data_IF_811419252868
#
_entry.id   IF_811419252868
#
_cell.length_a   1.000
_cell.length_b   1.000
_cell.length_c   1.000
_cell.angle_alpha   90.00
_cell.angle_beta   90.00
_cell.angle_gamma   90.00
#
_symmetry.space_group_name_H-M   'P 1'
#
loop_
_entity.id
_entity.type
_entity.pdbx_description
1 polymer ?
#
# COMPACT_ATOMS: atom_id res chain seq x y z
N UNK A 1 -19.33 9.17 -16.77
CA UNK A 1 -18.67 8.36 -16.26
C UNK A 1 -18.51 8.24 -15.14
N UNK A 2 -19.14 7.47 -15.52
CA UNK A 2 -18.68 7.07 -14.49
C UNK A 2 -17.47 6.16 -14.30
N UNK A 3 -16.06 6.80 -13.50
CA UNK A 3 -15.43 6.01 -14.04
C UNK A 3 -15.42 4.43 -13.03
N UNK A 4 -14.27 4.17 -13.01
CA UNK A 4 -14.08 3.03 -12.19
C UNK A 4 -14.32 3.69 -10.55
N UNK A 5 -15.08 2.92 -9.77
CA UNK A 5 -15.04 3.30 -8.28
C UNK A 5 -13.67 3.00 -7.87
N UNK A 6 -13.15 4.11 -6.80
CA UNK A 6 -11.53 4.05 -5.97
C UNK A 6 -12.35 4.00 -4.80
N UNK A 7 -12.50 2.78 -3.80
CA UNK A 7 -12.55 2.51 -3.01
C UNK A 7 -11.33 1.51 -2.54
N UNK A 8 -10.89 1.44 -1.71
CA UNK A 8 -9.53 0.82 -1.30
C UNK A 8 -8.48 1.60 -1.22
N UNK A 9 -7.41 1.08 -1.52
CA UNK A 9 -6.12 1.83 -1.74
C UNK A 9 -4.96 1.44 -2.76
N UNK A 10 -5.14 2.59 -3.54
CA UNK A 10 -4.95 2.55 -4.98
C UNK A 10 -2.73 1.91 -4.89
N UNK A 11 -2.64 1.72 -5.42
CA UNK A 11 -0.97 1.27 -5.79
C UNK A 11 0.14 2.28 -5.88
N UNK A 12 -0.81 3.50 -6.75
CA UNK A 12 0.20 4.24 -7.07
C UNK A 12 0.44 5.23 -6.08
N UNK A 13 -0.90 5.47 -5.53
CA UNK A 13 -1.02 6.38 -4.09
C UNK A 13 -0.67 5.68 -2.94
N UNK A 14 -0.37 4.53 -2.40
CA UNK A 14 0.35 4.32 -1.65
C UNK A 14 1.94 4.14 -1.68
N UNK A 15 2.13 4.44 -3.16
CA UNK A 15 3.80 4.44 -3.36
C UNK A 15 4.20 5.72 -2.78
N UNK A 16 2.72 6.76 -3.34
CA UNK A 16 3.30 8.28 -3.19
C UNK A 16 3.48 8.49 -1.73
N UNK A 17 2.76 7.81 -0.82
CA UNK A 17 2.72 7.90 0.34
C UNK A 17 3.74 7.87 1.05
N UNK A 18 4.29 6.23 0.82
CA UNK A 18 5.53 5.81 1.50
C UNK A 18 6.66 7.11 1.05
N UNK A 19 6.89 7.49 -0.36
CA UNK A 19 7.58 8.35 -0.48
C UNK A 19 7.50 9.61 0.62
N UNK A 20 6.06 10.38 0.52
CA UNK A 20 6.02 11.37 1.15
C UNK A 20 6.34 11.35 3.12
N UNK A 21 5.80 10.43 2.96
CA UNK A 21 6.31 9.81 4.63
C UNK A 21 8.15 9.66 4.87
N UNK A 22 8.81 9.01 3.56
CA UNK A 22 9.74 8.99 4.19
C UNK A 22 10.87 10.36 4.57
N UNK A 23 9.86 10.81 3.35
CA UNK A 23 10.48 12.88 3.28
C UNK A 23 10.54 13.25 4.15
N UNK A 24 9.17 13.00 4.84
CA UNK A 24 8.89 13.80 6.38
C UNK A 24 9.55 13.21 7.19
N UNK A 25 9.96 11.88 7.84
CA UNK A 25 11.07 11.54 8.43
C UNK A 25 12.14 11.94 8.68
N UNK A 26 13.05 12.46 6.99
CA UNK A 26 14.24 12.67 6.93
C UNK A 26 13.96 14.18 7.43
N UNK A 27 13.26 14.60 7.06
CA UNK A 27 13.47 16.62 7.33
C UNK A 27 13.26 16.89 9.05
N UNK A 28 12.51 15.96 9.37
CA UNK A 28 11.98 15.64 10.96
C UNK A 28 13.16 15.90 11.92
N UNK A 29 14.06 14.67 11.03
CA UNK A 29 15.18 13.98 11.79
C UNK A 29 16.23 15.24 11.37
N UNK A 30 16.25 16.04 10.67
CA UNK A 30 17.14 17.04 10.33
C UNK A 30 17.21 18.22 11.24
N UNK A 31 15.48 18.31 11.74
CA UNK A 31 15.57 19.28 12.82
C UNK A 31 14.21 20.65 11.58
N UNK A 32 14.91 20.14 10.02
CA UNK A 32 13.66 21.15 9.26
C UNK A 32 12.57 21.70 9.81
N UNK A 33 11.87 20.53 10.45
CA UNK A 33 10.28 19.78 10.27
C UNK A 33 10.24 19.53 11.80
N UNK A 34 9.16 20.54 12.67
CA UNK A 34 9.53 20.41 14.05
C UNK A 34 8.43 18.96 14.33
N UNK A 35 7.07 18.30 13.34
CA UNK A 35 6.47 17.45 13.73
C UNK A 35 7.23 16.14 13.26
N UNK A 36 6.61 14.91 14.08
CA UNK A 36 7.52 14.10 13.30
C UNK A 36 6.40 12.59 13.81
N UNK A 37 5.22 12.90 14.08
CA UNK A 37 4.15 11.73 14.09
C UNK A 37 3.20 12.52 14.25
N UNK A 38 1.60 11.57 13.52
CA UNK A 38 0.23 12.24 13.31
C UNK A 38 -0.65 11.35 14.18
N UNK A 39 -2.08 11.66 14.92
CA UNK A 39 -2.81 10.85 15.62
C UNK A 39 -3.73 9.97 14.34
N UNK A 40 -3.40 8.50 15.06
CA UNK A 40 -4.14 7.59 14.26
C UNK A 40 -5.58 7.53 15.15
N UNK A 41 -6.70 7.02 14.27
CA UNK A 41 -8.29 6.96 14.23
C UNK A 41 -8.09 7.00 16.43
N UNK A 42 -7.69 6.01 16.36
CA UNK A 42 -7.63 5.64 18.15
C UNK A 42 -7.38 6.45 18.96
N UNK A 43 -6.84 7.45 18.30
CA UNK A 43 -5.94 8.64 19.43
C UNK A 43 -4.26 7.89 19.54
N UNK A 44 -4.06 7.22 19.25
CA UNK A 44 -2.54 6.73 19.61
C UNK A 44 -2.01 7.36 18.20
N UNK A 45 -0.33 8.05 18.69
CA UNK A 45 0.86 8.68 17.98
C UNK A 45 1.23 7.37 16.81
N UNK A 46 1.35 7.49 15.50
CA UNK A 46 2.79 7.06 14.94
C UNK A 46 3.12 7.96 14.12
N UNK A 47 4.82 7.66 14.48
CA UNK A 47 5.75 8.60 14.03
C UNK A 47 5.80 8.41 11.96
N UNK A 48 6.36 9.24 11.22
CA UNK A 48 5.94 9.11 9.92
C UNK A 48 6.95 8.16 9.45
N UNK A 49 8.19 7.47 10.76
CA UNK A 49 8.74 6.52 9.86
C UNK A 49 8.49 5.19 10.55
N UNK A 50 7.49 4.89 11.45
CA UNK A 50 7.15 4.19 11.85
C UNK A 50 5.89 3.62 10.73
N UNK A 51 5.24 4.84 10.07
CA UNK A 51 4.06 4.67 9.60
C UNK A 51 4.68 3.70 7.94
N UNK A 52 5.69 4.94 7.71
CA UNK A 52 6.17 4.46 6.06
C UNK A 52 7.21 2.90 6.08
N UNK A 53 7.97 2.44 7.61
CA UNK A 53 7.82 1.09 7.59
C UNK A 53 6.55 -0.22 7.09
N UNK A 54 5.90 0.60 8.25
CA UNK A 54 4.87 -0.16 8.06
C UNK A 54 4.98 -0.21 6.56
N UNK A 55 4.07 0.49 6.02
CA UNK A 55 4.28 0.40 4.31
C UNK A 55 4.96 -0.91 3.53
N UNK A 56 6.21 -0.25 3.84
CA UNK A 56 7.46 -0.69 2.88
C UNK A 56 7.25 -2.58 3.54
N UNK A 57 7.02 -2.99 4.38
CA UNK A 57 7.20 -4.11 4.85
C UNK A 57 6.20 -5.22 4.56
N UNK A 58 4.50 -4.05 4.55
CA UNK A 58 3.50 -4.74 4.54
C UNK A 58 2.98 -4.94 2.67
N UNK A 59 3.99 -3.69 1.65
CA UNK A 59 3.24 -3.79 0.14
C UNK A 59 3.72 -4.78 -0.83
N UNK A 60 4.56 -5.06 -0.47
CA UNK A 60 4.84 -6.83 -1.36
C UNK A 60 3.82 -7.84 -0.69
N UNK A 61 3.75 -7.82 0.09
CA UNK A 61 2.51 -9.12 0.83
C UNK A 61 0.83 -8.35 0.42
N UNK A 62 0.55 -7.54 0.19
CA UNK A 62 -0.51 -6.99 -0.05
C UNK A 62 -0.83 -6.79 -1.72
N UNK A 63 -0.04 -6.26 -2.60
CA UNK A 63 0.13 -6.11 -3.79
C UNK A 63 0.67 -6.50 -4.50
N UNK A 64 2.05 -7.12 -3.80
CA UNK A 64 2.78 -8.36 -5.34
C UNK A 64 1.67 -9.29 -5.76
N UNK A 65 1.84 -9.71 -6.92
CA UNK A 65 1.50 -11.30 -7.39
C UNK A 65 2.66 -11.82 -7.76
N UNK A 66 2.79 -13.27 -7.02
CA UNK A 66 3.88 -13.95 -8.12
C UNK A 66 3.85 -14.54 -8.90
N UNK A 67 5.18 -14.85 -9.68
CA UNK A 67 5.16 -15.55 -10.79
C UNK A 67 4.22 -16.55 -10.94
N UNK A 68 4.81 -17.38 -9.87
CA UNK A 68 4.63 -19.14 -9.53
C UNK A 68 3.62 -18.57 -8.37
N UNK A 69 2.03 -20.01 -8.71
CA UNK A 69 1.06 -19.76 -7.54
C UNK A 69 1.60 -20.48 -6.62
N UNK A 70 2.88 -21.39 -6.75
CA UNK A 70 3.12 -22.13 -5.56
C UNK A 70 3.95 -21.14 -4.09
N UNK A 71 3.77 -19.93 -4.76
CA UNK A 71 4.48 -18.75 -3.82
C UNK A 71 2.99 -18.27 -3.26
N UNK A 72 1.97 -18.07 -3.35
CA UNK A 72 0.66 -17.33 -3.05
C UNK A 72 0.53 -17.26 -2.02
N UNK A 73 0.91 -18.62 -1.12
CA UNK A 73 0.67 -18.32 0.36
C UNK A 73 1.63 -17.62 1.01
N UNK A 74 2.61 -16.54 0.59
CA UNK A 74 3.14 -15.29 1.19
C UNK A 74 2.78 -14.32 1.01
N UNK A 75 1.59 -14.49 0.56
CA UNK A 75 0.99 -13.02 -0.08
C UNK A 75 -0.57 -12.75 0.41
N UNK A 76 -0.83 -11.75 0.37
CA UNK A 76 -2.69 -11.75 0.46
C UNK A 76 -3.48 -12.04 -1.10
N UNK A 77 -3.55 -13.17 -1.29
CA UNK A 77 -3.97 -13.39 -3.09
C UNK A 77 -5.30 -14.19 -2.96
N UNK A 78 -5.84 -13.64 -4.19
CA UNK A 78 -7.52 -14.33 -4.14
C UNK A 78 -7.57 -14.93 -5.66
N UNK A 79 -6.70 -16.73 -5.75
CA UNK A 79 -6.10 -17.19 -7.18
C UNK A 79 -7.39 -16.84 -8.32
N UNK A 80 -8.40 -16.93 -8.13
CA UNK A 80 -9.83 -17.39 -8.90
C UNK A 80 -9.83 -15.97 -9.48
N UNK A 81 -9.09 -14.60 -8.96
CA UNK A 81 -9.40 -13.39 -9.44
C UNK A 81 -8.11 -12.89 -10.74
N UNK A 82 -7.10 -13.63 -10.40
CA UNK A 82 -5.70 -13.52 -11.12
C UNK A 82 -5.57 -13.89 -12.80
N UNK A 83 -5.64 -12.98 -13.20
CA UNK A 83 -5.47 -13.04 -14.54
C UNK A 83 -4.15 -12.81 -15.31
N UNK A 84 -3.02 -12.33 -14.39
CA UNK A 84 -1.44 -11.90 -14.77
C UNK A 84 -0.97 -11.76 -13.87
N UNK A 85 0.24 -12.83 -13.91
CA UNK A 85 0.86 -12.72 -12.76
C UNK A 85 2.48 -11.98 -12.69
N UNK A 86 3.58 -11.84 -11.64
CA UNK A 86 4.53 -11.07 -11.67
C UNK A 86 4.26 -9.44 -11.75
N UNK A 87 3.50 -9.18 -10.98
CA UNK A 87 3.01 -7.58 -11.58
C UNK A 87 2.13 -7.23 -10.11
N UNK A 88 1.91 -5.70 -9.60
CA UNK A 88 1.47 -5.51 -8.74
C UNK A 88 -0.30 -5.26 -8.90
N UNK A 89 -0.91 -5.28 -7.77
CA UNK A 89 -2.40 -4.79 -8.13
C UNK A 89 -2.78 -3.81 -8.03
N UNK A 90 -3.77 -3.06 -9.08
CA UNK A 90 -4.04 -1.91 -8.86
C UNK A 90 -4.42 -1.23 -7.67
N UNK A 91 -4.97 -1.65 -6.88
CA UNK A 91 -6.09 -1.40 -5.59
C UNK A 91 -5.86 -2.41 -4.41
N UNK A 92 -5.87 -2.29 -3.25
CA UNK A 92 -5.78 -3.76 -2.42
C UNK A 92 -7.07 -2.86 -1.35
N UNK A 93 -7.78 -4.33 -0.96
CA UNK A 93 -9.37 -4.21 -0.17
C UNK A 93 -10.28 -3.07 -0.72
N UNK A 94 -10.58 -2.98 -1.84
CA UNK A 94 -12.03 -2.33 -2.61
C UNK A 94 -12.89 -2.70 -2.26
N UNK A 95 -14.27 -2.20 -2.59
CA UNK A 95 -15.49 -3.31 -2.51
C UNK A 95 -15.67 -4.34 -3.25
N UNK A 96 -14.75 -4.29 -4.07
CA UNK A 96 -15.38 -5.33 -5.14
C UNK A 96 -14.15 -5.72 -6.04
N UNK A 97 -13.76 -7.21 -4.67
CA UNK A 97 -12.24 -7.64 -5.23
C UNK A 97 -12.08 -8.15 -6.51
N UNK A 98 -12.30 -8.14 -7.73
CA UNK A 98 -11.75 -8.07 -9.10
C UNK A 98 -11.20 -6.63 -9.20
N UNK A 99 -11.46 -5.50 -8.73
CA UNK A 99 -11.12 -4.36 -8.88
C UNK A 99 -9.51 -4.13 -8.63
N UNK A 100 -9.21 -5.14 -7.47
CA UNK A 100 -8.07 -5.33 -6.97
C UNK A 100 -6.79 -5.94 -8.15
N UNK A 101 -7.54 -6.85 -8.91
CA UNK A 101 -6.62 -7.04 -9.89
C UNK A 101 -6.93 -6.87 -11.58
N UNK A 102 -7.35 -6.05 -11.13
CA UNK A 102 -7.41 -5.00 -12.97
C UNK A 102 -5.68 -5.43 -13.73
N UNK A 103 -5.07 -5.27 -13.14
CA UNK A 103 -4.07 -5.34 -13.91
C UNK A 103 -3.28 -5.09 -15.04
N UNK A 104 -3.32 -3.88 -15.15
CA UNK A 104 -2.83 -3.11 -16.26
C UNK A 104 -1.13 -2.68 -16.45
#
# INVERSE_FOLDING_TARGET
MIGTPRDGAAVEITGLLYSTLSWLAKISKDGKFKWNSVKKLDDTPITYEAWAKLIKDNFERCYYIPKNAADDWKYVIKPDTVNRRGIYKDLFGSGKVYEDYQLR
#
